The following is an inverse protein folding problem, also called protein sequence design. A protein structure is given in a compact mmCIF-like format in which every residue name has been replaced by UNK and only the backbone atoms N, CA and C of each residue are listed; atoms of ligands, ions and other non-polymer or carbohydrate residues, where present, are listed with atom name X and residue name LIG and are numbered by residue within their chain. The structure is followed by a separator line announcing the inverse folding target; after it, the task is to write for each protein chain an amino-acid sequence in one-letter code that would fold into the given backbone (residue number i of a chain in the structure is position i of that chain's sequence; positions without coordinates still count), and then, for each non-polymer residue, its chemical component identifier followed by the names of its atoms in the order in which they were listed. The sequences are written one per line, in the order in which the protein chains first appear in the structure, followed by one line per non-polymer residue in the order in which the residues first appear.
data_IF_852432469754
#
_entry.id   IF_852432469754
#
_cell.length_a   1.000
_cell.length_b   1.000
_cell.length_c   1.000
_cell.angle_alpha   90.00
_cell.angle_beta   90.00
_cell.angle_gamma   90.00
#
_symmetry.space_group_name_H-M   'P 1'
#
loop_
_entity.id
_entity.type
_entity.pdbx_description
1 polymer ?
#
# COMPACT_ATOMS: atom_id res chain seq x y z
N UNK A 1 -6.49 18.18 4.73
CA UNK A 1 -7.27 16.97 4.58
C UNK A 1 -8.24 17.37 5.45
N UNK A 2 -8.17 17.51 6.92
CA UNK A 2 -9.15 18.01 7.79
C UNK A 2 -10.02 19.44 7.52
N UNK A 3 -9.70 20.69 7.29
CA UNK A 3 -10.14 21.49 6.83
C UNK A 3 -11.00 21.02 5.44
N UNK A 4 -10.25 20.38 4.50
CA UNK A 4 -11.52 20.29 3.56
C UNK A 4 -12.31 19.25 3.75
N UNK A 5 -12.27 18.47 4.36
CA UNK A 5 -13.22 17.65 5.02
C UNK A 5 -14.60 18.68 5.80
N UNK A 6 -13.83 19.20 6.51
CA UNK A 6 -15.12 20.37 7.40
C UNK A 6 -15.97 21.10 6.87
N UNK A 7 -15.13 21.27 5.58
CA UNK A 7 -15.45 22.55 4.42
C UNK A 7 -16.82 21.96 3.81
N UNK A 8 -16.33 20.88 2.80
CA UNK A 8 -17.48 19.52 2.63
C UNK A 8 -18.28 19.42 2.84
N UNK A 9 -18.85 19.60 4.09
CA UNK A 9 -19.48 18.98 5.42
C UNK A 9 -20.53 19.51 5.78
N UNK A 10 -19.90 21.10 5.53
CA UNK A 10 -20.75 22.42 5.99
C UNK A 10 -21.17 22.70 4.60
N UNK A 11 -20.69 22.46 3.13
CA UNK A 11 -20.82 22.74 1.96
C UNK A 11 -22.55 22.19 1.07
N UNK A 12 -22.34 20.53 2.24
CA UNK A 12 -23.44 19.68 2.01
C UNK A 12 -24.48 19.31 2.68
N UNK A 13 -24.49 20.62 3.42
CA UNK A 13 -25.54 20.67 4.22
C UNK A 13 -25.59 19.57 6.00
N UNK A 14 -24.30 19.56 6.07
CA UNK A 14 -23.24 18.64 7.46
C UNK A 14 -24.18 17.28 6.66
N UNK A 15 -24.06 16.94 5.94
CA UNK A 15 -23.91 15.48 5.84
C UNK A 15 -22.76 14.92 5.87
N UNK A 16 -22.09 13.97 6.38
CA UNK A 16 -20.98 13.41 6.64
C UNK A 16 -20.46 12.63 5.40
N UNK A 17 -18.97 13.02 5.52
CA UNK A 17 -18.32 12.82 4.27
C UNK A 17 -17.86 10.90 4.15
N UNK A 18 -17.62 10.00 3.04
CA UNK A 18 -17.28 9.14 2.49
C UNK A 18 -15.32 9.64 1.87
N UNK A 19 -14.61 9.03 2.65
CA UNK A 19 -13.54 9.08 2.29
C UNK A 19 -13.07 7.88 0.91
N UNK A 20 -12.81 8.12 -0.29
CA UNK A 20 -12.32 6.89 -1.40
C UNK A 20 -11.24 7.08 -1.01
N UNK A 21 -9.92 6.39 -1.10
CA UNK A 21 -9.00 6.06 -1.58
C UNK A 21 -8.05 5.09 -2.39
N UNK A 22 -7.08 5.14 -3.08
CA UNK A 22 -6.81 4.20 -3.95
C UNK A 22 -4.96 3.85 -3.14
N UNK A 23 -4.52 2.53 -3.15
CA UNK A 23 -2.81 2.37 -3.32
C UNK A 23 -2.52 3.10 -1.75
N UNK A 24 -1.35 3.73 -1.50
CA UNK A 24 -0.83 4.40 -0.61
C UNK A 24 -1.92 5.30 -0.03
N UNK A 25 -2.94 6.00 -0.58
CA UNK A 25 -3.63 6.73 -0.30
C UNK A 25 -4.54 6.29 0.69
N UNK A 26 -4.62 4.38 0.79
CA UNK A 26 -5.33 3.86 1.71
C UNK A 26 -4.43 4.27 3.31
N UNK A 27 -3.14 3.89 3.15
CA UNK A 27 -2.45 4.24 4.32
C UNK A 27 -2.74 5.45 4.90
N UNK A 28 -2.33 6.48 3.87
CA UNK A 28 -2.51 8.29 4.37
C UNK A 28 -3.72 8.24 5.32
N UNK A 29 -4.87 7.66 4.03
CA UNK A 29 -6.20 8.49 4.84
C UNK A 29 -6.39 7.10 6.18
N UNK A 30 -5.57 6.10 5.89
CA UNK A 30 -6.02 5.41 7.51
C UNK A 30 -5.42 6.10 8.83
N UNK A 31 -3.73 6.32 8.11
CA UNK A 31 -2.76 7.48 9.54
C UNK A 31 -3.47 9.00 9.46
N UNK A 32 -4.54 9.67 8.74
CA UNK A 32 -5.26 10.57 8.88
C UNK A 32 -6.21 10.29 9.80
N UNK A 33 -7.22 9.62 9.60
CA UNK A 33 -8.23 9.13 10.72
C UNK A 33 -7.73 8.84 12.11
N UNK A 34 -6.77 8.02 11.96
CA UNK A 34 -5.87 7.40 13.43
C UNK A 34 -5.43 8.92 14.00
N UNK A 35 -5.21 9.95 13.63
CA UNK A 35 -4.97 11.13 14.35
C UNK A 35 -5.66 12.29 14.69
N UNK A 36 -7.50 11.82 14.22
CA UNK A 36 -8.35 12.28 14.37
C UNK A 36 -9.36 12.23 15.22
N UNK A 37 -9.72 12.75 17.03
CA UNK A 37 -10.71 12.58 17.89
C UNK A 37 -12.02 11.72 17.05
N UNK A 38 -11.68 10.81 17.72
CA UNK A 38 -13.33 9.98 17.78
C UNK A 38 -14.87 10.79 17.45
N UNK A 39 -14.51 11.61 18.18
CA UNK A 39 -16.22 12.74 17.92
C UNK A 39 -15.66 13.61 16.96
N UNK A 40 -14.73 13.93 16.63
CA UNK A 40 -14.47 14.17 15.15
C UNK A 40 -15.08 13.60 14.14
N UNK A 41 -13.97 12.16 14.04
CA UNK A 41 -15.01 11.22 12.86
C UNK A 41 -16.25 10.73 12.84
N UNK A 42 -16.94 10.71 14.22
CA UNK A 42 -18.67 10.34 13.87
C UNK A 42 -19.41 11.47 13.33
N UNK A 43 -18.87 12.48 14.04
CA UNK A 43 -19.53 13.82 12.98
C UNK A 43 -18.86 14.00 11.57
N UNK A 44 -17.89 13.99 10.72
CA UNK A 44 -17.69 14.02 9.69
C UNK A 44 -17.77 13.29 8.74
N UNK A 45 -17.21 12.30 9.27
CA UNK A 45 -16.89 11.04 8.72
C UNK A 45 -18.24 9.59 8.37
N UNK A 46 -18.73 9.27 7.16
CA UNK A 46 -19.46 7.91 7.32
C UNK A 46 -18.95 6.93 6.70
N UNK A 47 -17.83 6.47 6.14
CA UNK A 47 -17.04 5.69 5.93
C UNK A 47 -15.44 5.87 5.04
N UNK A 48 -14.76 4.95 5.35
CA UNK A 48 -13.39 5.11 4.30
C UNK A 48 -13.79 3.44 3.11
N UNK A 49 -13.82 3.71 2.08
CA UNK A 49 -13.70 2.88 0.82
C UNK A 49 -12.29 2.84 0.69
N UNK A 50 -11.38 2.15 0.75
CA UNK A 50 -10.40 1.28 0.33
C UNK A 50 -10.24 0.72 -1.48
N UNK A 51 -9.46 1.39 -2.17
CA UNK A 51 -9.46 0.36 -3.20
C UNK A 51 -7.80 0.09 -3.37
N UNK A 52 -7.73 -1.18 -3.30
CA UNK A 52 -5.95 -1.80 -3.34
C UNK A 52 -4.65 -1.38 -2.08
N UNK A 53 -5.55 -1.03 -1.06
CA UNK A 53 -4.62 -0.27 -0.13
C UNK A 53 -3.37 -1.47 0.24
N UNK A 54 -2.37 -0.40 0.02
CA UNK A 54 -0.92 -1.13 0.56
C UNK A 54 -0.65 -1.44 1.71
N UNK A 55 -1.32 -1.47 2.61
CA UNK A 55 -1.66 -1.50 3.95
C UNK A 55 -0.10 -2.33 5.07
N UNK A 56 0.66 -3.36 4.17
CA UNK A 56 1.68 -4.07 4.19
C UNK A 56 3.24 -3.23 3.77
N UNK A 57 3.04 -2.77 3.11
CA UNK A 57 4.20 -2.40 1.77
C UNK A 57 3.55 -3.11 0.87
N UNK A 58 4.73 -3.10 -0.18
CA UNK A 58 5.03 -4.29 -1.24
C UNK A 58 6.35 -4.31 -1.40
N UNK A 59 6.69 -5.51 -2.21
CA UNK A 59 8.03 -6.04 -2.38
C UNK A 59 8.40 -5.30 -3.65
N UNK A 60 7.30 -4.43 -4.13
CA UNK A 60 7.43 -3.94 -6.10
C UNK A 60 8.47 -2.05 -5.29
N UNK A 61 8.01 -2.21 -3.93
CA UNK A 61 9.04 -1.21 -3.48
C UNK A 61 10.58 -1.25 -3.50
N UNK A 62 11.15 -2.74 -3.06
CA UNK A 62 12.41 -3.15 -3.16
C UNK A 62 12.91 -2.92 -4.79
N UNK A 63 11.66 -3.51 -5.42
CA UNK A 63 12.47 -3.94 -6.83
C UNK A 63 12.15 -2.31 -7.68
N UNK A 64 11.77 -1.66 -7.11
CA UNK A 64 12.10 0.02 -7.14
C UNK A 64 13.51 0.58 -6.74
N UNK A 65 13.71 0.03 -5.66
CA UNK A 65 15.09 0.70 -5.44
C UNK A 65 16.27 -0.11 -5.60
N UNK A 66 16.27 -1.64 -6.04
CA UNK A 66 17.23 -2.04 -6.65
C UNK A 66 17.53 -2.31 -7.89
N UNK A 67 16.26 -2.12 -8.49
CA UNK A 67 16.97 -2.47 -10.25
C UNK A 67 15.72 -1.59 -11.09
N UNK A 68 14.99 -0.72 -10.47
CA UNK A 68 13.80 0.37 -10.46
C UNK A 68 12.77 -0.01 -10.99
N UNK A 69 11.93 0.46 -11.19
CA UNK A 69 10.26 -0.29 -12.18
C UNK A 69 9.76 0.61 -13.14
N UNK A 70 9.19 0.40 -14.34
CA UNK A 70 8.58 1.10 -15.42
C UNK A 70 7.55 2.18 -14.76
N UNK A 71 7.13 1.48 -13.76
CA UNK A 71 5.63 2.20 -13.50
C UNK A 71 4.60 2.56 -14.29
N UNK A 72 4.76 2.23 -15.83
CA UNK A 72 4.04 2.19 -16.70
C UNK A 72 4.57 3.33 -18.04
N UNK A 73 5.75 3.87 -17.18
CA UNK A 73 6.57 4.74 -18.02
C UNK A 73 7.70 3.76 -19.17
N UNK A 74 7.41 3.30 -20.65
CA UNK A 74 8.40 2.57 -21.25
C UNK A 74 9.30 3.50 -21.62
N UNK A 75 9.59 4.30 -21.70
CA UNK A 75 10.24 5.11 -22.71
C UNK A 75 11.86 5.42 -22.07
N UNK A 76 11.86 4.91 -20.72
CA UNK A 76 13.26 5.55 -20.04
C UNK A 76 13.90 3.89 -19.63
N UNK A 77 14.84 3.77 -19.79
CA UNK A 77 15.44 2.48 -19.02
C UNK A 77 15.48 2.62 -17.44
N UNK A 78 14.91 1.37 -17.17
CA UNK A 78 14.95 1.20 -15.86
C UNK A 78 15.68 1.38 -14.67
N UNK A 79 16.98 1.46 -14.84
CA UNK A 79 18.27 2.06 -14.50
C UNK A 79 18.77 3.49 -14.04
N UNK A 80 17.81 4.07 -15.35
CA UNK A 80 17.43 5.85 -15.02
C UNK A 80 16.25 5.66 -14.30
N UNK A 81 15.28 5.00 -14.39
CA UNK A 81 14.10 5.28 -13.20
C UNK A 81 14.59 5.33 -11.76
N UNK A 82 15.21 4.02 -12.04
CA UNK A 82 15.88 4.10 -10.17
C UNK A 82 16.44 4.76 -9.54
N UNK A 83 17.20 5.46 -10.22
CA UNK A 83 17.97 7.21 -9.61
C UNK A 83 16.86 7.98 -9.30
N UNK A 84 15.55 8.30 -10.25
CA UNK A 84 14.90 9.15 -9.73
C UNK A 84 13.76 8.41 -8.39
N UNK A 85 13.50 7.49 -8.66
CA UNK A 85 12.85 6.25 -7.90
C UNK A 85 12.93 6.14 -6.40
N UNK A 86 14.37 6.08 -6.58
CA UNK A 86 14.81 6.07 -5.42
C UNK A 86 15.03 7.00 -4.27
N UNK A 87 14.44 8.49 -4.48
CA UNK A 87 14.44 9.67 -4.34
C UNK A 87 13.19 9.90 -4.24
N UNK A 88 12.15 9.06 -3.95
CA UNK A 88 10.62 9.20 -3.94
C UNK A 88 10.10 8.35 -1.90
N UNK A 89 10.10 9.61 -1.21
CA UNK A 89 9.89 9.06 0.21
C UNK A 89 8.94 8.22 0.23
N UNK A 90 7.71 8.21 -0.52
CA UNK A 90 6.76 7.36 -0.43
C UNK A 90 7.14 6.35 -0.71
N UNK A 91 8.36 5.63 -1.34
CA UNK A 91 8.60 4.32 -1.71
C UNK A 91 9.30 3.80 -0.54
N UNK A 92 10.05 4.59 0.30
CA UNK A 92 10.51 3.98 1.40
C UNK A 92 9.51 4.11 2.13
N UNK A 93 7.92 4.92 2.39
CA UNK A 93 6.99 4.48 3.22
C UNK A 93 5.69 2.83 3.12
N UNK A 94 6.52 2.69 1.38
CA UNK A 94 5.70 1.44 0.87
C UNK A 94 6.77 0.24 1.02
N UNK A 95 7.86 0.44 1.92
CA UNK A 95 8.65 -1.05 1.91
C UNK A 95 7.72 -1.76 2.99
N UNK A 96 8.47 -3.26 2.88
CA UNK A 96 7.88 -4.18 3.09
C UNK A 96 7.64 -4.13 4.54
N UNK A 97 6.73 -4.46 5.92
CA UNK A 97 6.99 -4.29 7.19
C UNK A 97 7.20 -5.55 8.13
N UNK A 98 7.68 -5.86 9.08
CA UNK A 98 7.49 -7.27 9.81
C UNK A 98 6.72 -7.47 10.86
N UNK A 99 5.52 -6.36 10.57
CA UNK A 99 4.12 -6.85 10.78
C UNK A 99 3.43 -7.84 10.02
N UNK A 100 3.56 -8.25 8.66
CA UNK A 100 3.00 -8.96 7.61
C UNK A 100 3.76 -9.68 7.13
N UNK A 101 5.08 -9.38 6.12
CA UNK A 101 6.15 -9.80 5.62
C UNK A 101 6.83 -10.60 6.82
N UNK A 102 7.33 -11.97 6.59
CA UNK A 102 7.96 -12.96 7.73
C UNK A 102 9.39 -12.57 7.62
N UNK A 103 9.91 -12.32 8.76
CA UNK A 103 11.61 -12.28 9.22
C UNK A 103 12.63 -12.88 8.27
N UNK A 104 11.86 -14.46 8.35
CA UNK A 104 12.98 -14.91 7.40
C UNK A 104 12.96 -15.33 6.12
N UNK A 105 12.09 -14.39 5.40
CA UNK A 105 11.59 -14.82 4.03
C UNK A 105 12.46 -13.28 3.41
N UNK A 106 13.28 -13.95 2.63
CA UNK A 106 14.34 -13.14 1.74
C UNK A 106 13.24 -12.47 0.78
N UNK A 107 13.31 -10.95 0.53
CA UNK A 107 12.51 -9.76 -0.71
C UNK A 107 13.58 -10.20 -1.86
N UNK A 108 15.17 -10.20 -1.33
CA UNK A 108 15.97 -9.98 -1.89
C UNK A 108 17.32 -10.86 -1.67
N UNK A 109 17.43 -11.66 -2.75
CA UNK A 109 18.70 -12.54 -2.42
C UNK A 109 19.47 -12.22 -3.45
N UNK A 110 21.46 -11.53 -3.27
CA UNK A 110 22.02 -11.17 -4.28
C UNK A 110 23.79 -11.21 -3.54
N UNK A 111 24.33 -12.24 -4.49
CA UNK A 111 25.94 -11.96 -3.78
C UNK A 111 25.91 -12.89 -2.49
N UNK A 112 25.03 -14.33 -2.48
CA UNK A 112 25.38 -14.51 -1.35
C UNK A 112 24.80 -13.86 0.13
N UNK A 113 24.14 -13.10 -0.03
CA UNK A 113 23.31 -11.83 1.09
C UNK A 113 21.97 -12.18 0.85
N UNK A 114 20.99 -12.24 1.81
CA UNK A 114 19.73 -11.93 2.04
C UNK A 114 19.38 -11.18 2.85
N UNK A 115 18.15 -10.35 2.06
CA UNK A 115 17.48 -9.05 2.67
C UNK A 115 16.34 -9.46 3.06
N UNK A 116 15.82 -9.45 3.92
CA UNK A 116 14.40 -9.59 4.70
C UNK A 116 13.90 -8.49 5.29
N UNK A 117 12.82 -8.46 5.68
CA UNK A 117 12.12 -7.48 6.45
C UNK A 117 12.85 -6.76 8.03
N UNK A 118 13.63 -8.05 8.40
CA UNK A 118 14.34 -7.98 9.71
C UNK A 118 15.83 -7.24 9.49
N UNK A 119 16.28 -7.16 8.08
CA UNK A 119 17.36 -6.13 7.74
C UNK A 119 17.74 -5.38 6.81
N UNK A 120 16.58 -4.61 6.77
CA UNK A 120 15.82 -3.40 5.64
C UNK A 120 17.58 -2.29 5.67
N UNK A 121 18.23 -2.35 6.74
CA UNK A 121 19.26 -0.93 6.80
C UNK A 121 20.38 -1.32 5.80
N UNK A 122 20.41 -3.66 6.29
CA UNK A 122 21.83 -3.71 5.63
C UNK A 122 21.73 -3.26 3.76
N UNK A 123 19.86 -3.68 3.52
CA UNK A 123 19.89 -3.29 1.77
C UNK A 123 19.99 -2.13 1.49
N UNK A 124 19.89 -0.94 2.03
CA UNK A 124 20.83 0.20 1.83
C UNK A 124 21.84 0.53 1.53
N UNK A 125 22.62 -0.11 2.60
CA UNK A 125 24.35 0.35 3.02
C UNK A 125 24.49 -0.59 1.80
N UNK A 126 23.85 -2.08 1.12
CA UNK A 126 24.29 -2.81 -0.13
C UNK A 126 23.78 -1.76 -1.49
N UNK A 127 22.96 -1.12 -1.72
CA UNK A 127 23.03 -0.34 -2.51
C UNK A 127 23.45 0.96 -2.49
N UNK A 128 24.43 1.03 -1.79
CA UNK A 128 25.24 2.63 -1.24
C UNK A 128 24.10 3.65 -1.67
N UNK A 129 22.90 3.63 -0.90
CA UNK A 129 21.95 4.97 -0.87
C UNK A 129 21.56 5.26 1.01
N UNK A 130 22.68 6.32 1.68
CA UNK A 130 22.06 6.69 2.86
C UNK A 130 20.74 7.29 3.08
N UNK A 131 20.66 8.13 1.95
CA UNK A 131 19.12 8.61 1.88
C UNK A 131 18.23 7.93 1.82
N UNK A 132 18.35 6.54 1.20
CA UNK A 132 17.15 5.99 1.31
C UNK A 132 16.62 5.09 2.85
N UNK A 133 17.49 5.12 3.54
CA UNK A 133 17.79 4.68 4.69
C UNK A 133 17.35 5.75 5.70
N UNK A 134 17.89 6.83 5.42
CA UNK A 134 16.88 7.77 6.14
C UNK A 134 15.41 8.18 5.82
N UNK A 135 15.25 8.29 4.79
CA UNK A 135 14.02 8.32 4.42
C UNK A 135 12.60 7.22 5.10
N UNK A 136 13.34 5.93 4.78
CA UNK A 136 12.61 4.90 5.56
C UNK A 136 12.77 5.05 6.81
N UNK A 137 13.27 4.78 7.75
CA UNK A 137 13.45 5.63 8.83
C UNK A 137 12.81 6.63 9.68
N UNK A 138 12.78 7.73 8.70
CA UNK A 138 11.56 8.48 9.07
C UNK A 138 10.72 8.02 9.22
N UNK A 139 10.06 7.06 8.61
CA UNK A 139 8.66 6.66 7.94
C UNK A 139 8.03 5.25 8.64
N UNK A 140 9.59 4.86 9.85
CA UNK A 140 8.59 3.79 10.49
C UNK A 140 8.24 4.12 11.66
N UNK A 141 8.45 5.31 12.49
CA UNK A 141 6.84 5.51 13.26
C UNK A 141 5.58 5.65 13.24
N UNK A 142 5.22 5.79 11.70
CA UNK A 142 3.91 5.63 11.71
C UNK A 142 3.53 4.44 10.72
N UNK A 143 4.89 3.58 10.61
CA UNK A 143 4.29 2.00 10.29
C UNK A 143 4.09 1.29 11.29
N UNK A 144 4.14 1.40 12.67
CA UNK A 144 3.86 0.99 13.98
C UNK A 144 2.65 0.56 14.37
N UNK A 145 1.44 1.67 13.83
CA UNK A 145 0.55 1.66 14.18
C UNK A 145 -0.35 1.54 13.29
N UNK A 146 -0.08 1.78 12.21
CA UNK A 146 -0.85 1.73 10.80
C UNK A 146 -1.90 0.22 10.74
N UNK A 147 -1.86 -0.04 11.44
CA UNK A 147 -2.99 -1.35 11.80
C UNK A 147 -4.16 -1.48 12.58
N UNK A 148 -4.00 -0.24 13.31
CA UNK A 148 -5.07 -0.10 14.05
C UNK A 148 -6.45 0.07 13.43
N UNK A 149 -7.28 -0.11 14.11
CA UNK A 149 -8.94 0.39 13.37
C UNK A 149 -9.08 1.57 12.81
N UNK A 150 -9.48 1.89 12.01
CA UNK A 150 -9.43 3.66 11.88
C UNK A 150 -10.54 4.46 12.77
N UNK A 151 -11.38 4.05 13.29
CA UNK A 151 -12.32 4.22 13.81
C UNK A 151 -13.04 4.62 13.28
N UNK A 152 -13.95 4.59 11.97
CA UNK A 152 -15.09 4.88 10.96
C UNK A 152 -15.42 3.33 10.60
N UNK A 153 -16.48 3.01 9.94
CA UNK A 153 -16.83 2.07 8.99
C UNK A 153 -16.01 1.94 7.55
N UNK A 154 -15.48 0.67 7.47
CA UNK A 154 -14.23 0.54 6.69
C UNK A 154 -15.05 -0.28 5.27
N UNK A 155 -14.60 -0.09 3.80
CA UNK A 155 -15.36 -1.03 2.94
C UNK A 155 -13.57 -0.95 2.60
N UNK A 156 -13.16 -2.52 2.22
CA UNK A 156 -11.76 -2.94 1.75
C UNK A 156 -12.03 -3.41 0.62
N UNK A 157 -11.44 -2.93 -0.74
CA UNK A 157 -11.83 -3.35 -1.77
C UNK A 157 -10.46 -3.57 -2.46
N UNK A 158 -10.20 -4.96 -2.66
CA UNK A 158 -8.40 -5.05 -3.75
C UNK A 158 -8.83 -6.42 -4.55
N UNK A 159 -7.89 -6.19 -5.47
CA UNK A 159 -7.78 -7.48 -6.63
C UNK A 159 -6.81 -8.36 -5.95
N UNK A 160 -7.42 -9.67 -6.76
CA UNK A 160 -6.22 -10.75 -6.21
C UNK A 160 -6.21 -11.98 -7.64
N UNK A 161 -5.24 -12.60 -7.79
CA UNK A 161 -4.72 -13.61 -8.44
C UNK A 161 -4.05 -13.01 -9.94
N UNK A 162 -3.13 -11.86 -9.65
CA UNK A 162 -2.48 -11.56 -10.70
C UNK A 162 -0.93 -11.71 -10.45
N UNK A 163 0.18 -12.03 -10.87
CA UNK A 163 1.36 -12.14 -10.67
C UNK A 163 1.95 -11.12 -10.44
N UNK A 164 2.10 -10.56 -9.21
CA UNK A 164 2.87 -9.45 -8.05
C UNK A 164 4.55 -9.80 -7.70
N UNK A 165 5.02 -9.13 -8.20
CA UNK A 165 6.57 -9.26 -7.35
C UNK A 165 6.80 -9.60 -6.18
N UNK A 166 7.52 -10.82 -5.67
CA UNK A 166 7.74 -11.36 -4.29
C UNK A 166 9.30 -11.54 -4.02
N UNK A 167 10.10 -12.22 -5.11
CA UNK A 167 11.45 -12.28 -4.55
C UNK A 167 12.62 -11.48 -5.40
N UNK A 168 13.80 -10.83 -5.09
CA UNK A 168 14.39 -10.84 -6.41
C UNK A 168 15.61 -11.49 -6.54
N UNK A 169 16.55 -12.56 -7.39
CA UNK A 169 17.29 -13.19 -7.08
C UNK A 169 18.52 -13.29 -8.40
N UNK A 170 19.49 -12.44 -7.55
CA UNK A 170 20.70 -12.14 -8.14
C UNK A 170 22.05 -13.11 -7.88
N UNK A 171 22.49 -13.85 -8.52
CA UNK A 171 23.23 -15.21 -8.53
C UNK A 171 24.62 -14.52 -8.72
N UNK A 172 25.65 -15.04 -7.77
CA UNK A 172 26.97 -14.55 -7.62
C UNK A 172 27.59 -14.71 -9.49
N UNK A 173 27.18 -15.80 -10.02
CA UNK A 173 28.01 -16.16 -10.90
C UNK A 173 27.43 -15.40 -12.61
N UNK A 174 26.04 -14.71 -12.31
CA UNK A 174 25.41 -13.84 -13.28
C UNK A 174 26.58 -12.34 -13.43
N UNK A 175 27.23 -12.59 -14.33
CA UNK A 175 27.63 -11.39 -15.15
C UNK A 175 26.69 -10.24 -15.57
N UNK A 176 26.54 -9.12 -15.80
CA UNK A 176 25.65 -8.21 -15.25
C UNK A 176 24.74 -8.05 -15.96
N UNK A 177 23.25 -8.75 -15.30
CA UNK A 177 22.36 -8.91 -15.97
C UNK A 177 21.19 -9.03 -15.00
N UNK A 178 19.67 -8.54 -15.13
CA UNK A 178 18.67 -8.71 -14.84
C UNK A 178 18.18 -9.45 -13.73
N UNK A 179 17.83 -9.02 -12.24
CA UNK A 179 17.72 -10.40 -11.65
C UNK A 179 16.96 -11.37 -12.07
N UNK A 180 16.48 -12.53 -11.51
CA UNK A 180 15.79 -13.09 -11.81
C UNK A 180 14.21 -12.63 -10.79
N UNK A 181 13.43 -12.51 -11.48
CA UNK A 181 11.98 -12.33 -10.40
C UNK A 181 11.27 -13.04 -10.49
N UNK A 182 10.63 -13.61 -9.19
CA UNK A 182 9.81 -14.57 -8.73
C UNK A 182 8.47 -13.46 -8.12
N UNK A 183 7.10 -14.26 -8.62
CA UNK A 183 6.05 -13.65 -8.62
C UNK A 183 5.07 -14.46 -7.20
N UNK A 184 4.29 -14.00 -7.06
CA UNK A 184 3.42 -14.47 -5.82
C UNK A 184 2.36 -14.01 -6.56
N UNK A 185 1.16 -14.02 -5.41
CA UNK A 185 0.09 -13.82 -5.78
C UNK A 185 -0.51 -12.48 -5.39
N UNK A 186 -1.03 -11.32 -5.75
CA UNK A 186 -1.42 -10.19 -5.34
C UNK A 186 -2.23 -9.53 -6.95
N UNK A 187 -2.58 -8.44 -6.67
CA UNK A 187 -3.02 -7.48 -7.44
C UNK A 187 -1.88 -6.86 -9.05
N UNK A 188 -0.78 -7.62 -9.19
CA UNK A 188 0.08 -6.78 -10.02
C UNK A 188 1.27 -5.82 -9.22
N UNK A 189 0.95 -5.10 -8.41
CA UNK A 189 1.45 -4.19 -7.47
C UNK A 189 1.76 -4.26 -5.91
N UNK A 190 0.53 -5.20 -5.17
CA UNK A 190 0.65 -5.05 -3.62
C UNK A 190 0.73 -6.57 -3.82
N UNK A 191 1.37 -7.14 -2.79
CA UNK A 191 1.29 -8.75 -2.48
C UNK A 191 -0.26 -8.81 -1.57
N UNK A 192 -0.46 -10.17 -1.88
CA UNK A 192 -2.02 -10.59 -0.94
C UNK A 192 -2.01 -10.28 0.07
N UNK A 193 -0.74 -10.69 1.04
CA UNK A 193 -0.82 -10.45 2.83
C UNK A 193 -0.90 -9.15 2.47
N UNK A 194 -0.19 -8.16 1.94
CA UNK A 194 -0.71 -6.79 1.92
C UNK A 194 -1.74 -6.07 1.92
N UNK A 195 -2.61 -6.48 0.86
CA UNK A 195 -3.74 -6.40 0.56
C UNK A 195 -4.68 -6.27 1.50
N UNK A 196 -4.50 -7.94 2.31
CA UNK A 196 -5.35 -8.69 3.19
C UNK A 196 -5.22 -8.07 4.80
N UNK A 197 -4.36 -6.82 4.82
CA UNK A 197 -4.15 -6.47 6.36
C UNK A 197 -5.71 -5.80 6.59
N UNK A 198 -6.33 -5.23 5.82
CA UNK A 198 -7.38 -4.78 6.32
C UNK A 198 -8.49 -5.88 6.50
N UNK A 199 -8.09 -7.28 6.70
CA UNK A 199 -9.34 -8.14 7.38
C UNK A 199 -8.90 -8.23 8.65
N UNK A 200 -7.77 -7.72 9.35
CA UNK A 200 -7.60 -7.71 10.67
C UNK A 200 -8.44 -6.76 11.53
N UNK A 201 -8.98 -5.67 10.55
CA UNK A 201 -10.64 -5.18 11.06
C UNK A 201 -11.47 -6.12 11.19
N UNK A 202 -11.98 -6.32 12.25
CA UNK A 202 -13.52 -6.48 12.12
C UNK A 202 -14.63 -6.10 12.65
N UNK A 203 -15.51 -6.16 12.73
CA UNK A 203 -16.94 -5.26 13.43
C UNK A 203 -16.47 -5.22 14.60
N UNK A 204 -16.49 -3.91 14.94
CA UNK A 204 -16.52 -3.55 16.28
C UNK A 204 -17.94 -3.18 17.09
N UNK A 205 -18.33 -2.41 17.95
CA UNK A 205 -19.58 -2.64 18.64
C UNK A 205 -20.39 -1.01 17.80
N UNK A 206 -19.09 -0.08 17.66
CA UNK A 206 -19.57 1.19 16.91
C UNK A 206 -19.20 1.60 15.44
N UNK A 207 -18.65 0.16 14.91
CA UNK A 207 -18.28 0.35 13.30
C UNK A 207 -18.02 -0.35 12.78
N UNK A 208 -18.68 -0.43 11.23
CA UNK A 208 -19.01 -2.17 10.29
C UNK A 208 -18.14 -2.30 10.09
N UNK A 209 -17.19 -3.47 9.25
CA UNK A 209 -15.83 -3.72 8.55
C UNK A 209 -16.87 -4.71 7.57
N UNK A 210 -16.54 -4.44 5.94
CA UNK A 210 -16.75 -4.70 4.49
C UNK A 210 -15.44 -5.46 4.05
N UNK A 211 -15.21 -6.45 3.43
CA UNK A 211 -14.06 -6.72 2.63
C UNK A 211 -15.13 -7.20 1.19
N UNK A 212 -14.30 -7.06 0.04
CA UNK A 212 -14.48 -7.67 -1.08
C UNK A 212 -13.42 -7.70 -2.13
N UNK A 213 -12.97 -9.40 -2.22
CA UNK A 213 -12.09 -9.50 -3.39
C UNK A 213 -12.67 -9.81 -4.93
N UNK A 214 -11.60 -9.02 -5.91
CA UNK A 214 -12.03 -8.92 -7.47
C UNK A 214 -11.20 -9.44 -8.01
N UNK A 215 -11.88 -11.54 -8.12
CA UNK A 215 -10.58 -12.05 -8.77
C UNK A 215 -10.32 -11.50 -10.19
N UNK A 216 -8.50 -11.69 -10.75
CA UNK A 216 -8.17 -11.33 -11.89
C UNK A 216 -8.38 -9.75 -12.14
N UNK A 217 -8.32 -8.92 -10.88
CA UNK A 217 -8.55 -7.66 -11.24
C UNK A 217 -6.79 -6.93 -10.70
N UNK A 218 -6.19 -6.37 -11.78
CA UNK A 218 -5.31 -5.67 -11.20
C UNK A 218 -5.11 -4.41 -10.24
N UNK A 219 -3.84 -3.72 -10.12
CA UNK A 219 -4.15 -2.98 -9.25
C UNK A 219 -4.89 -1.54 -10.33
N UNK A 220 -4.80 -0.97 -11.18
CA UNK A 220 -5.24 -0.21 -11.79
C UNK A 220 -6.89 -0.13 -12.27
N UNK A 221 -6.72 -1.79 -12.58
CA UNK A 221 -8.11 -1.87 -13.42
C UNK A 221 -9.01 -1.61 -11.82
N UNK A 222 -8.75 -2.14 -10.89
CA UNK A 222 -9.96 -1.77 -9.53
C UNK A 222 -10.40 -0.09 -9.88
N UNK A 223 -9.83 0.80 -10.12
CA UNK A 223 -10.06 1.85 -10.30
C UNK A 223 -11.40 2.33 -11.57
N UNK A 224 -11.07 1.65 -12.74
CA UNK A 224 -11.52 1.36 -13.85
C UNK A 224 -12.57 0.32 -14.58
N UNK A 225 -12.67 -0.59 -13.68
CA UNK A 225 -13.41 -2.09 -14.28
C UNK A 225 -14.79 -1.24 -14.00
N UNK A 226 -15.55 -1.32 -14.80
CA UNK A 226 -17.01 -0.54 -14.74
C UNK A 226 -18.34 -1.30 -13.97
N UNK A 227 -18.00 -2.89 -13.35
CA UNK A 227 -18.58 -3.04 -12.26
C UNK A 227 -17.89 -2.87 -10.94
N UNK A 228 -17.13 -2.57 -11.09
CA UNK A 228 -16.27 -2.03 -9.62
C UNK A 228 -16.56 -1.23 -9.38
N UNK A 229 -16.84 -0.40 -10.46
CA UNK A 229 -17.70 1.19 -10.31
C UNK A 229 -18.79 1.31 -9.90
N UNK A 230 -19.24 -0.01 -10.79
CA UNK A 230 -20.72 0.28 -10.23
C UNK A 230 -20.76 -0.46 -8.60
N UNK A 231 -20.18 -1.97 -8.20
CA UNK A 231 -20.54 -1.95 -6.60
C UNK A 231 -19.83 -0.86 -6.20
N UNK A 232 -19.16 0.22 -6.03
CA UNK A 232 -18.93 1.06 -5.35
C UNK A 232 -20.34 2.21 -5.26
N UNK A 233 -20.71 2.53 -6.33
CA UNK A 233 -22.04 3.32 -6.25
C UNK A 233 -23.16 2.74 -5.58
N UNK A 234 -23.10 1.07 -5.05
CA UNK A 234 -23.97 0.52 -4.62
C UNK A 234 -23.61 0.73 -2.87
N UNK A 235 -22.44 0.50 -2.86
CA UNK A 235 -21.66 0.58 -1.49
C UNK A 235 -22.24 2.11 -0.88
N UNK A 236 -21.92 2.95 -1.93
CA UNK A 236 -22.64 5.01 -1.66
C UNK A 236 -23.96 4.62 -1.33
N UNK A 237 -25.00 4.20 -1.99
CA UNK A 237 -25.91 4.16 -1.44
C UNK A 237 -26.81 3.54 -0.73
N UNK A 238 -25.88 2.37 0.07
CA UNK A 238 -25.78 1.44 1.22
C UNK A 238 -25.46 2.78 2.25
N UNK A 239 -24.77 3.19 2.52
CA UNK A 239 -24.04 4.52 3.57
C UNK A 239 -25.22 5.36 3.72
N UNK A 240 -26.00 5.78 2.38
CA UNK A 240 -26.38 6.84 2.39
C UNK A 240 -28.13 7.02 2.99
N UNK A 241 -27.94 5.50 2.77
CA UNK A 241 -29.98 5.08 3.59
C UNK A 241 -29.54 5.15 5.09
#
# INVERSE_FOLDING_TARGET
MKTLTEDTYKANGERRIILISHSMGALMTTHFLQEQTQQWKDKHIAAHISLGGAYGGTIKAVKLYTIGDDVGVYVISSLKQREVQMTWSGVAYLMPSPLVFKPDEPFVEAFNKKFTVANIPDLFANLSCPDCFDMWNDTEPFNQNRFAHPGVDVYCLYGRGVDTVEKLIQNRDQKPGPPLILYGEGDGTVNLQSLQVCLRWNDTRSHKFFNHEYPHTNHQQIMTDPKIIQDIFAIIDQIEK
#
